data_IF_765148885799
#
_entry.id   IF_765148885799
#
_cell.length_a   1.000
_cell.length_b   1.000
_cell.length_c   1.000
_cell.angle_alpha   90.00
_cell.angle_beta   90.00
_cell.angle_gamma   90.00
#
_symmetry.space_group_name_H-M   'P 1'
#
loop_
_entity.id
_entity.type
_entity.pdbx_description
1 polymer ?
#
# COMPACT_ATOMS: atom_id res chain seq x y z
N UNK A 1 -25.75 -13.77 -2.10
CA UNK A 1 -25.71 -15.04 -2.05
C UNK A 1 -24.75 -15.29 -3.10
N UNK A 2 -23.46 -16.19 -2.86
CA UNK A 2 -22.14 -16.07 -3.45
C UNK A 2 -21.96 -17.22 -4.53
N UNK A 3 -23.65 -17.96 -5.01
CA UNK A 3 -23.49 -18.80 -6.08
C UNK A 3 -23.75 -18.05 -7.60
N UNK A 4 -23.30 -16.51 -7.92
CA UNK A 4 -23.33 -16.49 -9.08
C UNK A 4 -21.94 -15.90 -9.29
N UNK A 5 -20.70 -15.70 -9.33
CA UNK A 5 -19.88 -15.17 -9.20
C UNK A 5 -18.32 -15.95 -9.38
N UNK A 6 -18.40 -16.62 -10.44
CA UNK A 6 -16.98 -17.78 -10.33
C UNK A 6 -15.69 -17.12 -10.03
N UNK A 7 -15.76 -15.88 -11.06
CA UNK A 7 -14.57 -15.02 -11.05
C UNK A 7 -14.16 -14.95 -9.57
N UNK A 8 -14.57 -14.58 -8.92
CA UNK A 8 -14.69 -13.68 -6.93
C UNK A 8 -14.44 -14.75 -7.18
N UNK A 9 -15.10 -15.88 -6.82
CA UNK A 9 -14.83 -17.10 -6.20
C UNK A 9 -13.59 -17.69 -6.10
N UNK A 10 -12.88 -18.00 -7.43
CA UNK A 10 -11.42 -18.16 -7.54
C UNK A 10 -10.53 -17.51 -6.99
N UNK A 11 -10.89 -15.96 -7.83
CA UNK A 11 -10.13 -14.58 -6.44
C UNK A 11 -9.55 -15.17 -5.20
N UNK A 12 -11.07 -14.98 -4.43
CA UNK A 12 -11.32 -15.40 -2.64
C UNK A 12 -10.35 -16.54 -2.66
N UNK A 13 -10.43 -17.94 -3.40
CA UNK A 13 -9.85 -18.97 -2.95
C UNK A 13 -7.98 -19.02 -2.72
N UNK A 14 -7.59 -18.07 -4.16
CA UNK A 14 -6.37 -17.73 -4.06
C UNK A 14 -5.48 -16.78 -3.02
N UNK A 15 -6.62 -15.81 -2.80
CA UNK A 15 -6.22 -15.12 -1.56
C UNK A 15 -6.09 -15.59 -0.29
N UNK A 16 -7.41 -16.59 0.07
CA UNK A 16 -7.20 -17.47 1.61
C UNK A 16 -6.43 -18.40 1.58
N UNK A 17 -6.24 -19.35 -0.01
CA UNK A 17 -5.48 -20.36 0.47
C UNK A 17 -3.63 -19.95 0.10
N UNK A 18 -3.38 -18.77 -0.50
CA UNK A 18 -1.97 -18.26 -0.44
C UNK A 18 -1.49 -17.96 1.20
N UNK A 19 0.14 -18.67 1.03
CA UNK A 19 0.91 -18.78 2.05
C UNK A 19 1.39 -17.80 2.17
N UNK A 20 1.78 -17.02 3.13
CA UNK A 20 2.17 -15.92 3.25
C UNK A 20 3.60 -16.35 3.51
N UNK A 21 4.64 -15.38 3.08
CA UNK A 21 5.88 -15.87 3.18
C UNK A 21 6.80 -14.40 2.79
N UNK A 22 7.81 -14.29 3.23
CA UNK A 22 9.14 -13.08 3.09
C UNK A 22 9.32 -12.84 1.96
N UNK A 23 9.23 -11.56 1.05
CA UNK A 23 9.51 -10.81 -0.04
C UNK A 23 11.19 -9.74 0.19
N UNK A 24 12.00 -10.48 -0.25
CA UNK A 24 13.47 -9.49 -0.10
C UNK A 24 13.48 -8.35 -1.59
N UNK A 25 12.65 -8.51 -2.22
CA UNK A 25 13.22 -7.62 -3.51
C UNK A 25 12.92 -6.32 -3.26
N UNK A 26 11.74 -5.54 -1.99
CA UNK A 26 12.07 -4.17 -1.38
C UNK A 26 12.70 -3.67 -0.84
N UNK A 27 13.95 -4.87 0.08
CA UNK A 27 15.06 -4.24 0.87
C UNK A 27 16.16 -4.32 -0.12
N UNK A 28 16.15 -5.41 -1.21
CA UNK A 28 17.14 -5.36 -2.16
C UNK A 28 17.39 -3.74 -3.08
N UNK A 29 16.27 -3.65 -3.55
CA UNK A 29 16.28 -2.33 -4.37
C UNK A 29 16.40 -1.46 -3.21
N UNK A 30 16.37 -1.12 -2.15
CA UNK A 30 16.31 -0.21 -1.44
C UNK A 30 17.58 -0.25 -1.01
N UNK A 31 18.48 -1.48 -0.82
CA UNK A 31 19.62 -1.31 -0.66
C UNK A 31 20.96 -1.22 -1.66
N UNK A 32 20.28 -1.68 -2.53
CA UNK A 32 20.95 -0.89 -4.16
C UNK A 32 21.04 0.67 -4.49
N UNK A 33 19.89 1.08 -4.34
CA UNK A 33 19.85 2.43 -3.87
C UNK A 33 20.52 3.08 -2.94
N UNK A 34 20.35 2.91 -2.14
CA UNK A 34 21.44 3.66 -0.77
C UNK A 34 23.22 3.13 -0.62
N UNK A 35 23.07 2.27 -2.26
CA UNK A 35 24.75 1.99 -2.03
C UNK A 35 25.39 2.49 -3.39
N UNK A 36 24.36 3.57 -4.29
CA UNK A 36 24.35 3.68 -5.62
C UNK A 36 24.70 5.11 -5.52
N UNK A 37 25.82 6.23 -6.53
CA UNK A 37 25.94 7.37 -6.04
C UNK A 37 25.01 8.51 -6.29
N UNK A 38 23.94 7.65 -6.86
CA UNK A 38 22.16 8.67 -6.59
C UNK A 38 21.70 8.88 -5.13
N UNK A 39 22.30 7.88 -4.37
CA UNK A 39 21.76 8.25 -2.68
C UNK A 39 22.47 9.09 -2.24
N UNK A 40 23.57 10.30 -2.57
CA UNK A 40 24.62 10.97 -1.78
C UNK A 40 24.50 12.46 -2.53
N UNK A 41 24.70 13.39 -1.51
CA UNK A 41 24.25 15.07 -1.69
C UNK A 41 23.04 15.39 -1.68
N UNK A 42 21.98 14.84 -2.01
CA UNK A 42 20.82 14.98 -1.51
C UNK A 42 20.40 15.30 -0.22
N UNK A 43 18.96 16.02 0.10
CA UNK A 43 18.90 15.94 1.35
C UNK A 43 18.11 14.42 1.90
N UNK A 44 17.68 14.41 3.36
CA UNK A 44 17.03 13.31 3.71
C UNK A 44 15.81 12.69 3.11
N UNK A 45 14.81 14.10 3.36
CA UNK A 45 13.40 13.71 2.43
C UNK A 45 13.31 13.46 0.48
N UNK A 46 14.59 13.72 0.15
CA UNK A 46 14.68 13.95 -1.40
C UNK A 46 15.58 12.34 -1.60
N UNK A 47 16.25 11.94 -1.20
CA UNK A 47 16.75 10.70 -0.77
C UNK A 47 16.34 9.57 -0.48
N UNK A 48 14.90 9.71 0.43
CA UNK A 48 13.58 8.53 0.59
C UNK A 48 12.80 8.83 -1.09
N UNK A 49 12.54 10.00 -1.33
CA UNK A 49 11.19 10.19 -2.10
C UNK A 49 12.38 9.58 -3.83
N UNK A 50 13.43 9.30 -3.99
CA UNK A 50 14.02 9.22 -5.10
C UNK A 50 14.74 7.87 -4.39
N UNK A 51 14.92 6.85 -3.21
CA UNK A 51 14.60 5.89 -2.98
C UNK A 51 12.96 5.16 -3.21
N UNK A 52 12.17 5.97 -2.62
CA UNK A 52 10.45 5.47 -3.31
C UNK A 52 10.87 4.46 -4.90
N UNK A 53 10.90 5.63 -5.41
CA UNK A 53 10.98 6.22 -6.83
C UNK A 53 11.68 4.89 -7.69
N UNK A 54 12.55 4.27 -7.36
CA UNK A 54 13.38 3.36 -7.66
C UNK A 54 13.34 2.16 -7.03
N UNK A 55 12.26 2.05 -5.90
CA UNK A 55 11.50 0.81 -5.51
C UNK A 55 10.48 0.46 -6.55
N UNK A 56 9.46 1.61 -7.04
CA UNK A 56 8.55 1.08 -7.70
C UNK A 56 8.80 1.38 -9.51
N UNK A 57 9.90 1.88 -10.09
CA UNK A 57 10.08 2.12 -11.19
C UNK A 57 10.91 0.47 -11.64
N UNK A 58 11.13 -0.44 -10.47
CA UNK A 58 11.82 -1.31 -10.18
C UNK A 58 11.45 -2.72 -10.00
N UNK A 59 10.55 -2.69 -9.08
CA UNK A 59 9.86 -3.79 -8.24
C UNK A 59 8.88 -4.85 -9.30
N UNK A 60 8.59 -5.78 -9.07
CA UNK A 60 7.91 -6.73 -10.04
C UNK A 60 6.71 -6.16 -10.14
N UNK A 61 6.23 -6.67 -11.14
CA UNK A 61 4.40 -5.40 -11.88
C UNK A 61 3.98 -7.07 -11.49
N UNK A 62 2.38 -7.15 -10.70
CA UNK A 62 1.52 -8.60 -10.33
C UNK A 62 0.61 -8.42 -10.94
N UNK A 63 0.06 -8.78 -12.11
CA UNK A 63 -1.26 -8.97 -12.49
C UNK A 63 -2.20 -10.84 -12.16
N UNK A 64 -2.81 -10.71 -11.65
CA UNK A 64 -3.48 -12.10 -11.32
C UNK A 64 -4.28 -12.31 -12.57
N UNK A 65 -4.57 -13.99 -12.68
CA UNK A 65 -5.70 -13.99 -13.98
C UNK A 65 -7.15 -13.90 -12.88
N UNK A 66 -7.29 -13.11 -13.50
CA UNK A 66 -9.04 -12.79 -13.52
C UNK A 66 -9.41 -11.78 -12.62
N UNK A 67 -8.19 -10.58 -12.10
CA UNK A 67 -7.87 -9.69 -11.59
C UNK A 67 -8.75 -8.19 -12.41
N UNK A 68 -9.62 -7.47 -11.56
CA UNK A 68 -10.23 -6.38 -12.18
C UNK A 68 -9.39 -5.10 -11.11
N UNK A 69 -9.26 -5.00 -10.03
CA UNK A 69 -8.34 -4.18 -9.57
C UNK A 69 -6.52 -4.53 -9.14
N UNK A 70 -5.50 -4.60 -9.78
CA UNK A 70 -4.04 -4.82 -9.85
C UNK A 70 -3.47 -4.50 -9.13
N UNK A 71 -2.28 -4.53 -8.94
CA UNK A 71 -0.75 -4.29 -8.24
C UNK A 71 -0.87 -5.17 -6.66
N UNK A 72 0.19 -5.61 -6.20
CA UNK A 72 0.52 -6.11 -5.10
C UNK A 72 1.04 -5.45 -4.37
N UNK A 73 1.75 -5.50 -3.35
CA UNK A 73 2.87 -4.70 -2.04
C UNK A 73 4.11 -5.67 -2.29
N UNK A 74 3.99 -7.17 -2.46
CA UNK A 74 5.42 -7.86 -2.77
C UNK A 74 5.04 -8.24 -4.24
N UNK A 75 5.49 -9.32 -4.98
CA UNK A 75 5.52 -9.83 -6.59
C UNK A 75 4.34 -10.83 -6.62
N UNK A 76 3.86 -11.22 -5.30
CA UNK A 76 2.63 -12.11 -5.57
C UNK A 76 1.73 -11.66 -4.33
N UNK A 77 0.35 -12.01 -4.10
CA UNK A 77 -0.08 -12.16 -2.90
C UNK A 77 0.54 -13.08 -1.75
N UNK A 78 0.24 -12.01 -0.86
CA UNK A 78 0.61 -12.22 0.67
C UNK A 78 2.57 -12.86 0.51
N UNK A 79 3.06 -12.38 -0.19
CA UNK A 79 4.75 -12.10 -0.65
C UNK A 79 5.03 -10.69 -0.05
N UNK A 80 5.59 -11.26 1.19
CA UNK A 80 5.25 -9.45 2.32
C UNK A 80 6.67 -9.19 2.15
N UNK A 81 7.49 -7.46 2.25
CA UNK A 81 8.27 -7.08 1.60
C UNK A 81 8.96 -6.63 3.77
N UNK A 82 10.20 -6.37 3.32
CA UNK A 82 10.61 -6.32 4.65
C UNK A 82 11.40 -5.02 4.72
N UNK A 83 11.69 -4.34 5.63
CA UNK A 83 11.49 -2.68 6.36
C UNK A 83 13.33 -2.48 6.50
N UNK A 84 14.54 -2.85 6.39
CA UNK A 84 15.56 -3.28 6.91
C UNK A 84 16.42 -1.58 7.29
N UNK A 85 15.54 -0.51 6.94
CA UNK A 85 15.79 0.74 7.36
C UNK A 85 14.52 1.11 8.97
N UNK A 86 14.17 0.39 8.90
CA UNK A 86 13.30 0.26 10.50
C UNK A 86 13.59 -0.64 11.01
N UNK A 87 13.76 -2.20 11.10
CA UNK A 87 13.75 -3.09 11.61
C UNK A 87 14.51 -4.45 10.80
N UNK A 88 16.04 -4.46 10.88
CA UNK A 88 16.89 -5.22 10.40
C UNK A 88 16.72 -6.77 11.28
N UNK A 89 16.20 -7.58 10.34
CA UNK A 89 16.07 -9.19 11.21
C UNK A 89 16.83 -9.61 11.03
N UNK A 90 17.46 -10.20 11.95
CA UNK A 90 18.73 -11.80 12.16
C UNK A 90 18.31 -13.03 12.14
N UNK A 91 19.07 -13.80 11.90
CA UNK A 91 19.09 -15.17 11.26
C UNK A 91 17.85 -16.22 11.79
N UNK A 92 17.98 -15.75 13.24
CA UNK A 92 17.32 -15.97 14.31
C UNK A 92 15.38 -15.76 14.20
N UNK A 93 15.72 -14.15 13.81
CA UNK A 93 13.91 -13.86 13.82
C UNK A 93 13.54 -14.55 12.31
N UNK A 94 14.18 -14.63 11.24
CA UNK A 94 13.79 -15.15 9.49
C UNK A 94 13.46 -17.06 10.82
N UNK A 95 14.28 -17.67 11.71
CA UNK A 95 14.04 -18.82 11.61
C UNK A 95 13.12 -19.35 12.71
N UNK A 96 12.30 -18.00 13.35
CA UNK A 96 11.40 -18.60 13.97
C UNK A 96 10.21 -17.78 13.55
N UNK A 97 10.22 -17.00 12.23
CA UNK A 97 9.18 -16.41 11.23
C UNK A 97 8.40 -17.72 10.53
N UNK A 98 9.84 -18.31 10.47
CA UNK A 98 9.46 -19.71 9.28
C UNK A 98 8.95 -20.73 10.18
N UNK A 99 9.26 -20.99 11.43
CA UNK A 99 8.83 -22.31 12.17
C UNK A 99 7.61 -21.43 13.31
N UNK A 100 7.17 -20.40 13.24
CA UNK A 100 6.33 -20.37 14.54
C UNK A 100 4.85 -20.73 13.97
N UNK A 101 4.28 -21.31 14.90
CA UNK A 101 2.41 -22.40 14.86
C UNK A 101 1.87 -20.91 14.08
N UNK A 102 2.03 -19.88 14.57
CA UNK A 102 0.71 -18.84 15.06
C UNK A 102 1.55 -17.82 13.51
N UNK A 103 0.79 -16.90 12.52
CA UNK A 103 1.43 -15.79 12.09
C UNK A 103 2.29 -16.39 11.37
N UNK A 104 3.10 -16.99 10.80
CA UNK A 104 4.70 -17.46 10.41
C UNK A 104 4.38 -17.00 9.17
N UNK A 105 5.63 -16.58 8.20
CA UNK A 105 5.83 -16.19 7.06
C UNK A 105 7.11 -16.92 6.63
N UNK A 106 6.86 -17.75 5.55
CA UNK A 106 7.96 -18.98 5.05
C UNK A 106 9.10 -18.03 4.43
N UNK A 107 10.11 -18.38 4.58
CA UNK A 107 11.64 -17.72 4.47
C UNK A 107 12.07 -18.92 3.74
N UNK A 108 12.14 -18.83 2.12
CA UNK A 108 13.08 -19.62 1.31
C UNK A 108 14.55 -19.94 2.05
N UNK A 109 15.49 -20.43 2.15
CA UNK A 109 17.08 -20.60 2.21
C UNK A 109 18.22 -19.14 0.99
N UNK A 110 17.17 -18.72 0.10
CA UNK A 110 17.41 -17.77 -1.05
C UNK A 110 17.45 -16.70 -0.19
N UNK A 111 16.27 -16.40 0.59
CA UNK A 111 15.70 -15.42 0.95
C UNK A 111 16.48 -15.21 2.74
N UNK A 112 17.18 -15.79 2.67
CA UNK A 112 17.79 -16.33 4.04
C UNK A 112 19.37 -15.81 3.77
N UNK A 113 19.62 -16.10 2.96
CA UNK A 113 21.25 -15.95 2.33
C UNK A 113 21.13 -14.57 1.88
N UNK A 114 20.05 -14.11 0.68
CA UNK A 114 20.41 -12.61 0.60
C UNK A 114 20.08 -11.30 1.65
N UNK A 115 18.97 -11.78 2.46
CA UNK A 115 19.12 -11.68 4.39
C UNK A 115 20.59 -11.55 4.75
N UNK A 116 21.06 -12.46 5.21
CA UNK A 116 22.65 -12.38 5.94
C UNK A 116 23.71 -11.91 5.01
N UNK A 117 24.00 -11.93 3.73
CA UNK A 117 24.48 -11.42 2.98
C UNK A 117 25.31 -10.12 2.15
N UNK A 118 23.48 -9.62 2.03
CA UNK A 118 23.72 -8.40 1.41
C UNK A 118 22.40 -7.39 1.77
N UNK A 119 21.61 -7.46 2.75
CA UNK A 119 20.40 -7.00 3.60
C UNK A 119 21.26 -6.72 5.15
N UNK A 120 21.65 -7.31 5.90
CA UNK A 120 21.87 -7.60 7.10
C UNK A 120 23.48 -6.49 6.93
N UNK A 121 24.40 -7.26 6.15
CA UNK A 121 25.88 -6.06 6.50
C UNK A 121 25.53 -4.78 6.39
N UNK A 122 24.94 -4.18 5.26
CA UNK A 122 24.46 -3.00 4.79
C UNK A 122 23.70 -2.03 5.88
N UNK A 123 22.78 -2.83 6.81
CA UNK A 123 21.78 -1.75 7.25
C UNK A 123 22.15 -2.35 8.79
N UNK A 124 23.03 -3.06 9.58
CA UNK A 124 23.44 -2.99 10.39
C UNK A 124 23.89 -1.30 10.96
N UNK A 125 23.28 -1.55 12.12
CA UNK A 125 23.80 0.28 12.69
C UNK A 125 23.00 1.23 12.13
N UNK A 126 22.20 1.23 10.81
CA UNK A 126 21.52 2.11 10.41
C UNK A 126 19.74 2.29 11.03
N UNK A 127 19.40 1.02 10.92
CA UNK A 127 17.90 1.23 11.45
C UNK A 127 17.42 1.86 12.36
N UNK A 128 16.16 1.89 12.26
CA UNK A 128 15.51 2.98 13.24
C UNK A 128 15.99 2.29 14.55
N UNK A 129 15.44 1.02 14.67
CA UNK A 129 15.35 0.17 16.33
C UNK A 129 16.22 0.59 16.57
N UNK A 130 17.86 0.31 15.89
CA UNK A 130 18.99 0.31 16.60
C UNK A 130 19.08 1.58 17.41
N UNK A 131 18.78 2.52 16.49
CA UNK A 131 19.15 4.38 16.65
C UNK A 131 18.31 4.43 17.89
N UNK A 132 16.62 3.66 17.79
CA UNK A 132 15.96 3.96 19.07
C UNK A 132 16.83 3.40 20.42
N UNK A 133 16.49 2.40 20.85
CA UNK A 133 17.53 1.48 21.47
C UNK A 133 18.99 2.23 21.93
N UNK A 134 19.90 2.88 21.04
CA UNK A 134 21.00 3.16 21.46
C UNK A 134 20.75 4.53 21.89
N UNK A 135 19.92 5.56 21.70
CA UNK A 135 19.07 6.93 22.58
C UNK A 135 18.53 6.98 24.15
N UNK A 136 18.12 5.53 24.05
CA UNK A 136 17.52 5.65 25.55
C UNK A 136 18.18 5.62 26.67
N UNK A 137 17.60 5.27 28.14
CA UNK A 137 18.38 5.47 29.23
C UNK A 137 18.01 3.91 29.44
N UNK A 138 19.10 3.43 29.95
CA UNK A 138 19.06 2.12 31.11
C UNK A 138 18.16 2.11 31.63
N UNK A 139 17.00 2.92 32.49
CA UNK A 139 15.38 3.13 33.23
C UNK A 139 14.59 2.06 32.59
N UNK A 140 14.88 3.20 30.92
CA UNK A 140 14.01 2.95 29.70
C UNK A 140 13.92 1.59 29.41
N UNK A 141 14.62 0.90 29.09
CA UNK A 141 15.05 -0.42 28.73
C UNK A 141 15.02 -1.79 29.67
N UNK A 142 14.68 -1.17 31.17
CA UNK A 142 14.44 -2.10 32.01
C UNK A 142 12.99 -2.07 32.71
N UNK A 143 12.55 -0.79 31.94
CA UNK A 143 11.04 -0.55 31.95
C UNK A 143 9.93 -1.59 30.54
N UNK A 144 10.93 -1.40 29.43
CA UNK A 144 10.75 -2.13 28.60
C UNK A 144 10.63 -3.55 29.02
N UNK A 145 11.70 -4.27 29.17
CA UNK A 145 11.91 -5.23 29.67
C UNK A 145 11.01 -6.02 30.40
N UNK A 146 11.18 -5.46 31.49
CA UNK A 146 9.67 -6.08 32.44
C UNK A 146 8.17 -5.93 32.38
N UNK A 147 7.62 -5.31 30.70
CA UNK A 147 6.63 -5.46 30.39
C UNK A 147 6.02 -4.09 30.81
N UNK A 148 6.32 -2.73 31.06
CA UNK A 148 5.55 -2.13 31.94
C UNK A 148 4.72 -1.16 30.88
N UNK A 149 5.46 -1.08 29.52
CA UNK A 149 5.03 -0.32 27.91
C UNK A 149 5.71 -1.12 27.00
N UNK A 150 5.21 -0.60 25.96
CA UNK A 150 5.71 -1.18 24.04
C UNK A 150 6.16 -0.13 23.80
N UNK A 151 6.85 0.07 22.63
CA UNK A 151 7.41 0.63 22.06
C UNK A 151 7.01 0.49 20.27
N UNK A 152 5.65 1.14 20.00
CA UNK A 152 5.25 1.24 18.91
C UNK A 152 6.09 1.16 17.59
N UNK A 153 7.09 2.56 17.62
CA UNK A 153 8.14 2.84 16.27
C UNK A 153 9.37 1.60 15.87
N UNK A 154 9.45 0.76 17.38
CA UNK A 154 10.73 -0.40 16.76
C UNK A 154 10.39 -1.33 15.57
N UNK A 155 9.70 -1.62 15.22
CA UNK A 155 9.33 -2.53 13.85
C UNK A 155 8.37 -1.94 12.61
N UNK A 156 7.83 -0.62 12.88
CA UNK A 156 6.66 0.20 12.26
C UNK A 156 7.31 1.23 12.16
N UNK A 157 6.74 2.17 11.20
CA UNK A 157 6.61 3.41 11.10
C UNK A 157 5.77 3.85 11.96
N UNK A 158 5.30 5.45 12.23
CA UNK A 158 4.34 5.81 13.02
C UNK A 158 3.07 5.49 12.22
N UNK A 159 2.99 6.00 11.04
CA UNK A 159 1.81 5.79 10.29
C UNK A 159 0.41 6.11 10.71
N UNK A 160 -0.55 5.32 10.57
CA UNK A 160 -2.01 5.71 11.84
C UNK A 160 -3.09 6.54 11.39
N UNK A 161 -2.87 6.46 9.70
CA UNK A 161 -3.36 7.85 8.96
C UNK A 161 -4.38 6.72 8.38
N UNK A 162 -5.56 8.14 7.81
CA UNK A 162 -6.92 8.04 7.04
C UNK A 162 -6.34 8.74 5.82
N UNK A 163 -6.55 8.15 4.34
CA UNK A 163 -6.50 9.14 3.18
C UNK A 163 -8.00 9.98 3.29
N UNK A 164 -7.86 11.38 2.76
CA UNK A 164 -7.95 12.31 2.75
C UNK A 164 -9.33 12.61 1.41
N UNK A 165 -10.18 13.30 1.88
CA UNK A 165 -11.18 13.15 0.77
C UNK A 165 -10.60 13.70 -0.97
N UNK A 166 -9.77 14.61 -0.79
CA UNK A 166 -9.08 15.06 -1.65
C UNK A 166 -8.22 14.03 -2.74
N UNK A 167 -8.06 12.73 -2.53
CA UNK A 167 -7.02 11.92 -3.48
C UNK A 167 -8.51 11.34 -4.38
N UNK A 168 -9.74 11.62 -3.84
CA UNK A 168 -10.49 10.90 -4.67
C UNK A 168 -10.96 11.86 -6.23
N UNK A 169 -10.58 12.88 -5.62
CA UNK A 169 -10.66 14.17 -6.98
C UNK A 169 -9.87 14.92 -7.56
N UNK A 170 -8.51 14.67 -7.34
CA UNK A 170 -6.99 15.28 -7.01
C UNK A 170 -5.90 14.15 -7.93
N UNK A 171 -5.49 14.27 -9.32
CA UNK A 171 -4.32 13.29 -9.94
C UNK A 171 -3.11 13.84 -9.32
N UNK A 172 -2.55 13.12 -9.36
CA UNK A 172 -0.44 13.35 -9.15
C UNK A 172 -0.18 14.54 -9.80
N UNK A 173 -0.79 14.43 -11.00
CA UNK A 173 -0.07 15.69 -12.00
C UNK A 173 -0.69 17.03 -11.34
N UNK A 174 -1.58 17.15 -10.57
CA UNK A 174 -1.83 17.96 -10.02
C UNK A 174 -1.81 18.71 -9.05
N UNK A 175 -1.17 17.84 -7.85
CA UNK A 175 -0.70 17.69 -6.93
C UNK A 175 0.94 18.32 -7.22
N UNK A 176 1.83 17.54 -8.60
CA UNK A 176 2.92 18.59 -9.10
C UNK A 176 2.62 19.88 -8.94
N UNK A 177 1.90 20.26 -10.09
CA UNK A 177 1.00 21.64 -10.06
C UNK A 177 1.29 22.42 -9.06
N UNK A 178 0.41 21.91 -7.98
CA UNK A 178 0.65 22.56 -6.73
C UNK A 178 1.99 22.39 -5.72
N UNK A 179 2.73 21.50 -5.78
CA UNK A 179 4.03 21.92 -5.47
C UNK A 179 5.04 23.00 -6.06
N UNK A 180 5.03 22.60 -7.42
CA UNK A 180 6.04 23.51 -7.95
C UNK A 180 5.24 25.49 -7.70
N UNK A 181 4.09 25.47 -8.00
CA UNK A 181 3.55 26.85 -7.24
C UNK A 181 4.10 26.99 -6.12
N UNK A 182 4.18 26.40 -4.75
CA UNK A 182 4.35 26.33 -3.76
C UNK A 182 6.29 26.58 -3.80
N UNK A 183 6.80 25.85 -4.61
CA UNK A 183 8.34 25.89 -4.56
C UNK A 183 8.33 27.66 -5.08
N UNK A 184 7.84 27.98 -6.05
CA UNK A 184 7.66 29.34 -7.05
C UNK A 184 7.56 30.35 -6.01
N UNK A 185 6.66 30.62 -5.14
CA UNK A 185 6.33 31.27 -3.74
C UNK A 185 7.16 31.44 -2.43
N UNK A 186 8.38 30.37 -1.92
CA UNK A 186 9.17 30.66 -1.20
C UNK A 186 10.10 31.83 -1.30
N UNK A 187 10.51 32.27 -0.06
CA UNK A 187 10.58 33.52 0.36
C UNK A 187 12.31 33.48 1.11
N UNK A 188 13.35 32.84 0.35
CA UNK A 188 14.89 32.65 0.38
C UNK A 188 15.17 33.96 1.25
N UNK A 189 14.53 35.15 1.28
CA UNK A 189 14.82 36.38 1.55
C UNK A 189 14.77 36.97 3.63
N UNK A 190 13.34 36.16 3.86
CA UNK A 190 12.85 36.44 5.26
C UNK A 190 12.66 35.04 5.75
N UNK A 191 12.34 34.16 5.13
CA UNK A 191 11.80 32.90 5.88
C UNK A 191 13.32 31.90 5.98
N UNK A 192 13.66 31.15 6.98
CA UNK A 192 14.74 30.61 7.67
C UNK A 192 14.61 29.56 7.00
N UNK A 193 13.14 28.83 6.83
CA UNK A 193 13.20 27.25 6.46
C UNK A 193 12.89 27.37 5.16
N UNK A 194 13.12 28.22 3.95
CA UNK A 194 12.44 28.37 3.08
C UNK A 194 13.60 26.94 1.95
N UNK A 195 14.40 26.91 1.97
CA UNK A 195 15.43 25.91 1.95
C UNK A 195 15.06 24.37 2.09
N UNK A 196 14.90 24.24 3.29
CA UNK A 196 14.12 23.16 4.20
C UNK A 196 13.13 22.97 3.23
N UNK A 197 11.76 23.25 3.28
CA UNK A 197 10.55 23.68 2.39
C UNK A 197 10.47 23.35 1.15
N UNK A 198 11.77 23.98 0.15
CA UNK A 198 12.09 23.23 -1.21
C UNK A 198 12.57 22.14 -1.14
N UNK A 199 13.29 21.61 -0.10
CA UNK A 199 13.67 20.20 -0.29
C UNK A 199 12.80 18.97 0.14
N UNK A 200 11.98 19.41 1.16
CA UNK A 200 10.45 19.05 1.12
C UNK A 200 9.14 18.55 -0.14
N UNK A 201 9.30 19.70 -0.91
CA UNK A 201 8.43 19.82 -1.79
C UNK A 201 9.32 19.57 -2.63
N UNK A 202 10.30 19.25 -3.15
CA UNK A 202 11.43 18.57 -4.32
C UNK A 202 10.43 16.87 -3.91
N UNK A 203 11.05 16.55 -2.94
CA UNK A 203 10.90 14.85 -2.21
C UNK A 203 9.52 14.59 -2.95
N UNK A 204 8.23 15.53 -2.53
CA UNK A 204 6.95 15.42 -2.93
C UNK A 204 6.72 15.13 -4.46
N UNK A 205 7.83 15.89 -4.64
CA UNK A 205 7.48 16.05 -6.43
C UNK A 205 7.46 14.91 -7.37
N UNK A 206 8.64 14.11 -6.31
CA UNK A 206 9.60 12.91 -7.15
C UNK A 206 8.47 11.55 -5.98
N UNK A 207 7.94 11.75 -5.40
CA UNK A 207 6.95 10.56 -4.90
C UNK A 207 5.87 10.57 -5.91
N UNK A 208 5.32 11.48 -6.11
CA UNK A 208 4.24 11.75 -7.07
C UNK A 208 4.83 11.39 -8.34
N UNK A 209 5.81 11.18 -8.76
CA UNK A 209 6.26 10.83 -10.02
C UNK A 209 6.38 9.49 -10.16
N UNK A 210 6.96 8.76 -9.16
CA UNK A 210 7.62 7.71 -8.70
C UNK A 210 5.88 6.96 -9.01
N UNK A 211 4.80 7.20 -8.05
CA UNK A 211 3.30 6.85 -7.94
C UNK A 211 2.50 6.47 -9.49
N UNK A 212 3.05 7.62 -10.28
CA UNK A 212 2.34 7.98 -11.49
C UNK A 212 3.54 6.80 -12.54
N UNK A 213 4.39 6.36 -12.84
CA UNK A 213 5.56 5.66 -13.22
C UNK A 213 5.23 4.12 -12.43
N UNK A 214 4.87 3.99 -11.62
CA UNK A 214 4.25 2.87 -10.90
C UNK A 214 2.97 1.84 -12.02
N UNK A 215 2.03 3.25 -11.94
CA UNK A 215 0.56 3.04 -12.38
C UNK A 215 1.03 2.33 -14.39
N UNK A 216 2.02 3.39 -14.48
CA UNK A 216 1.66 3.11 -16.36
C UNK A 216 3.04 1.86 -16.05
N UNK A 217 3.72 1.20 -15.47
CA UNK A 217 4.31 0.01 -15.52
C UNK A 217 3.51 -1.23 -15.65
N UNK A 218 2.03 -0.97 -14.85
CA UNK A 218 0.92 -1.62 -14.86
C UNK A 218 -0.01 -1.75 -16.23
N UNK A 219 0.19 -0.52 -16.67
CA UNK A 219 -0.55 -0.36 -18.13
C UNK A 219 0.51 -1.11 -19.22
N UNK A 220 0.87 -0.93 -18.81
CA UNK A 220 2.27 -1.20 -20.25
C UNK A 220 2.01 -3.03 -20.20
N UNK A 221 2.05 -3.37 -18.44
CA UNK A 221 2.17 -4.95 -18.07
C UNK A 221 0.44 -5.42 -19.02
N UNK A 222 -0.92 -4.96 -18.76
CA UNK A 222 -1.68 -5.01 -18.38
C UNK A 222 -1.73 -5.22 -20.50
N UNK A 223 -1.64 -4.03 -21.19
CA UNK A 223 -1.74 -4.40 -22.20
C UNK A 223 -0.60 -5.22 -23.31
N UNK A 224 0.40 -6.20 -22.58
CA UNK A 224 1.04 -7.11 -23.09
C UNK A 224 0.56 -8.17 -23.05
N UNK A 225 -0.27 -8.24 -22.10
CA UNK A 225 -0.89 -9.98 -21.55
C UNK A 225 -2.35 -9.12 -22.76
N UNK A 226 -2.74 -8.44 -22.44
CA UNK A 226 -4.17 -8.02 -23.44
C UNK A 226 -4.06 -8.50 -25.14
N UNK A 227 -2.44 -8.25 -25.45
CA UNK A 227 -2.35 -9.01 -26.69
C UNK A 227 -2.44 -10.13 -27.20
N UNK A 228 -1.96 -11.09 -26.03
CA UNK A 228 -1.75 -12.25 -26.09
C UNK A 228 -2.91 -13.49 -25.46
N UNK A 229 -3.81 -12.40 -24.79
CA UNK A 229 -5.09 -13.08 -24.53
C UNK A 229 -6.03 -13.59 -25.40
N UNK A 230 -6.38 -15.05 -25.37
CA UNK A 230 -7.50 -15.98 -26.44
C UNK A 230 -9.15 -15.58 -26.10
N UNK A 231 -8.77 -15.37 -24.78
CA UNK A 231 -10.51 -15.04 -24.25
C UNK A 231 -11.17 -14.02 -24.17
N UNK A 232 -12.00 -13.39 -25.33
CA UNK A 232 -12.56 -12.26 -25.62
C UNK A 232 -12.97 -11.43 -24.58
N UNK A 233 -13.44 -12.05 -23.57
CA UNK A 233 -13.66 -10.44 -22.52
C UNK A 233 -12.76 -10.57 -21.45
N UNK A 234 -11.61 -11.54 -21.00
CA UNK A 234 -10.76 -11.37 -20.56
C UNK A 234 -9.92 -10.34 -21.00
N UNK A 235 -9.48 -10.52 -22.22
CA UNK A 235 -8.82 -9.28 -23.54
C UNK A 235 -9.43 -8.22 -23.20
N UNK A 236 -10.66 -7.87 -22.81
CA UNK A 236 -11.71 -6.30 -23.41
C UNK A 236 -11.04 -5.93 -21.47
N UNK A 237 -11.26 -6.77 -20.85
CA UNK A 237 -11.32 -6.58 -19.25
C UNK A 237 -9.39 -5.91 -19.26
N UNK A 238 -8.64 -6.99 -19.73
CA UNK A 238 -7.04 -6.51 -19.70
C UNK A 238 -6.51 -5.13 -20.34
N UNK A 239 -7.35 -4.77 -21.62
CA UNK A 239 -7.38 -3.97 -22.51
C UNK A 239 -7.58 -2.39 -21.47
N UNK A 240 -8.90 -2.59 -20.96
CA UNK A 240 -9.65 -1.92 -19.89
C UNK A 240 -8.32 -1.30 -18.47
N UNK A 241 -8.00 -2.17 -18.01
CA UNK A 241 -7.10 -2.41 -16.91
C UNK A 241 -5.94 -1.59 -17.17
N UNK A 242 -5.18 -2.01 -18.58
CA UNK A 242 -4.48 -1.21 -18.91
C UNK A 242 -4.98 0.70 -19.66
N UNK A 243 -5.81 0.97 -20.01
CA UNK A 243 -6.34 2.34 -20.01
C UNK A 243 -6.83 3.48 -18.64
N UNK A 244 -7.47 2.43 -17.75
CA UNK A 244 -7.43 2.89 -16.25
C UNK A 244 -6.03 3.30 -16.09
N UNK A 245 -4.92 2.34 -15.54
CA UNK A 245 -3.91 2.60 -15.34
C UNK A 245 -2.90 3.51 -15.98
N UNK A 246 -3.06 4.09 -17.58
CA UNK A 246 -2.22 4.97 -17.92
C UNK A 246 -3.10 6.30 -17.59
N UNK A 247 -4.09 6.23 -17.00
CA UNK A 247 -4.87 8.01 -16.85
C UNK A 247 -5.14 7.50 -14.85
N UNK A 248 -4.86 6.38 -14.20
CA UNK A 248 -4.96 6.73 -12.77
C UNK A 248 -3.70 6.03 -12.34
N UNK A 249 -2.75 6.77 -11.36
CA UNK A 249 -3.29 8.06 -10.46
C UNK A 249 -2.77 9.45 -10.98
N UNK A 250 -1.92 9.48 -12.42
CA UNK A 250 -1.78 10.42 -12.82
C UNK A 250 -2.35 11.84 -12.71
N UNK A 251 -3.86 11.26 -13.31
CA UNK A 251 -5.11 12.02 -14.02
C UNK A 251 -6.25 11.65 -12.09
N UNK A 252 -7.32 12.17 -11.81
CA UNK A 252 -8.25 11.97 -10.99
C UNK A 252 -8.63 11.18 -11.60
N UNK A 253 -9.55 10.45 -11.30
CA UNK A 253 -10.72 9.27 -11.51
C UNK A 253 -11.38 9.96 -12.09
N UNK A 254 -12.06 9.41 -13.18
CA UNK A 254 -13.34 9.65 -13.76
C UNK A 254 -15.05 8.97 -13.59
N UNK A 255 -14.30 7.67 -13.56
CA UNK A 255 -15.42 6.54 -12.62
C UNK A 255 -15.02 5.92 -12.04
N UNK A 256 -16.18 4.86 -11.35
CA UNK A 256 -16.03 4.12 -10.22
C UNK A 256 -15.11 2.44 -10.28
N UNK A 257 -14.45 2.28 -11.41
CA UNK A 257 -13.36 1.51 -11.39
C UNK A 257 -12.08 2.22 -11.17
N UNK A 258 -11.85 3.47 -12.27
CA UNK A 258 -10.69 4.66 -11.99
C UNK A 258 -10.66 4.52 -10.35
N UNK A 259 -11.48 5.37 -9.58
CA UNK A 259 -11.88 6.00 -7.90
C UNK A 259 -11.04 4.41 -7.87
N UNK A 260 -11.17 3.20 -7.78
CA UNK A 260 -11.18 1.83 -6.73
C UNK A 260 -9.80 1.88 -7.08
N UNK A 261 -9.03 1.62 -8.66
CA UNK A 261 -7.71 1.57 -9.16
C UNK A 261 -6.70 2.41 -8.55
N UNK A 262 -7.36 4.03 -8.66
CA UNK A 262 -6.79 4.99 -8.43
C UNK A 262 -5.86 5.22 -6.80
N UNK A 263 -6.82 4.77 -5.66
CA UNK A 263 -6.98 4.64 -4.18
C UNK A 263 -5.82 3.35 -4.33
N UNK A 264 -6.46 2.30 -4.70
CA UNK A 264 -5.00 1.10 -4.77
C UNK A 264 -3.95 1.26 -4.88
N UNK A 265 -3.31 1.86 -5.87
CA UNK A 265 -2.05 2.70 -6.45
C UNK A 265 -1.84 3.57 -5.10
N UNK A 266 -2.49 4.48 -4.55
CA UNK A 266 -1.87 5.17 -3.45
C UNK A 266 -1.78 4.16 -2.23
N UNK A 267 -2.51 3.59 -1.92
CA UNK A 267 -2.58 2.74 -1.02
C UNK A 267 -1.49 1.81 -0.70
N UNK A 268 -0.86 1.16 -2.31
CA UNK A 268 0.29 0.36 -2.81
C UNK A 268 1.25 1.43 -2.72
N UNK A 269 1.23 2.90 -2.67
CA UNK A 269 2.63 3.05 -2.75
C UNK A 269 2.98 3.61 -1.77
N UNK A 270 1.90 4.42 -0.61
CA UNK A 270 2.12 4.32 1.16
C UNK A 270 2.71 3.10 1.69
N UNK A 271 2.35 2.06 1.23
CA UNK A 271 2.63 0.92 2.14
C UNK A 271 4.05 0.55 2.03
N UNK A 272 3.97 0.36 0.29
CA UNK A 272 5.51 0.26 -0.14
C UNK A 272 6.61 1.23 0.56
N UNK A 273 6.61 2.44 0.76
CA UNK A 273 7.31 3.23 0.94
C UNK A 273 7.78 3.01 2.22
N UNK A 274 6.91 3.10 3.25
CA UNK A 274 7.36 2.59 4.69
C UNK A 274 6.36 1.62 5.19
N UNK A 275 7.17 1.03 6.51
CA UNK A 275 6.43 0.29 7.33
C UNK A 275 5.19 0.51 8.43
N UNK A 276 4.55 1.36 7.93
CA UNK A 276 3.19 2.29 8.77
C UNK A 276 2.43 1.11 9.39
N UNK A 277 2.09 1.58 10.49
CA UNK A 277 0.73 1.38 11.43
C UNK A 277 -0.50 1.44 10.18
N UNK A 278 -1.38 0.48 10.83
CA UNK A 278 -2.66 0.30 10.12
C UNK A 278 -2.84 0.55 8.35
N UNK A 279 -1.60 0.03 7.62
CA UNK A 279 -1.31 0.23 6.77
C UNK A 279 -2.06 1.62 6.22
N UNK A 280 -2.68 2.20 5.05
CA UNK A 280 -3.25 3.37 4.73
C UNK A 280 -4.66 3.04 4.68
N UNK A 281 -6.04 3.57 5.07
CA UNK A 281 -7.26 3.41 5.21
C UNK A 281 -7.91 4.39 4.56
N UNK A 282 -8.61 4.32 3.41
CA UNK A 282 -9.69 5.00 2.92
C UNK A 282 -10.41 5.70 3.17
N UNK A 283 -10.80 5.32 4.65
CA UNK A 283 -11.88 6.45 5.70
C UNK A 283 -13.49 5.85 5.54
N UNK A 284 -13.94 7.14 4.69
CA UNK A 284 -15.07 7.03 4.44
C UNK A 284 -15.13 6.47 3.00
N UNK A 285 -15.25 5.32 2.91
CA UNK A 285 -15.38 4.52 1.00
C UNK A 285 -16.39 5.10 0.45
N UNK A 286 -17.55 4.84 1.19
CA UNK A 286 -19.42 5.02 0.78
C UNK A 286 -19.57 6.66 0.10
N UNK A 287 -18.90 7.59 1.22
CA UNK A 287 -19.03 8.74 0.73
C UNK A 287 -18.35 9.27 -0.55
N UNK A 288 -17.16 8.37 -0.17
CA UNK A 288 -15.85 9.03 -1.76
C UNK A 288 -16.45 7.91 -3.23
N UNK A 289 -16.96 7.16 -2.62
CA UNK A 289 -17.47 6.58 -4.50
C UNK A 289 -18.60 7.02 -4.84
N UNK A 290 -19.72 7.65 -4.00
CA UNK A 290 -21.35 7.30 -4.14
C UNK A 290 -21.48 7.73 -5.56
N UNK A 291 -20.85 9.33 -5.97
CA UNK A 291 -20.84 10.15 -6.96
C UNK A 291 -20.55 9.23 -8.34
N UNK A 292 -19.57 8.41 -8.53
CA UNK A 292 -18.69 7.89 -9.23
C UNK A 292 -20.27 7.07 -9.46
N UNK A 293 -20.63 6.22 -8.53
CA UNK A 293 -21.45 5.33 -8.78
C UNK A 293 -22.87 5.61 -9.70
N UNK A 294 -23.16 6.50 -8.90
CA UNK A 294 -24.65 7.85 -9.30
C UNK A 294 -24.33 7.94 -10.77
N UNK A 295 -23.07 8.58 -11.34
CA UNK A 295 -23.28 9.13 -12.79
C UNK A 295 -22.90 7.84 -13.22
N UNK A 296 -22.31 6.80 -13.18
CA UNK A 296 -22.05 5.65 -13.50
C UNK A 296 -23.25 4.75 -13.89
N UNK A 297 -24.03 4.78 -13.30
CA UNK A 297 -25.66 4.20 -13.45
C UNK A 297 -26.36 4.85 -14.48
N UNK A 298 -26.65 6.29 -14.69
CA UNK A 298 -26.97 7.48 -14.55
C UNK A 298 -26.57 7.34 -16.56
N UNK A 299 -25.28 7.37 -16.58
CA UNK A 299 -25.09 7.04 -17.73
C UNK A 299 -25.11 5.40 -18.46
N UNK A 300 -25.59 4.69 -17.86
CA UNK A 300 -25.69 3.23 -18.11
C UNK A 300 -24.54 2.41 -18.72
N UNK A 301 -23.22 2.93 -17.71
CA UNK A 301 -21.72 2.49 -17.89
C UNK A 301 -21.90 1.91 -16.82
N UNK A 302 -22.13 1.87 -15.84
CA UNK A 302 -22.34 1.09 -14.60
C UNK A 302 -23.47 0.32 -14.23
N UNK A 303 -23.77 -1.03 -13.81
CA UNK A 303 -25.00 -1.33 -13.40
C UNK A 303 -24.28 -2.21 -11.78
N UNK A 304 -25.55 -2.17 -10.82
CA UNK A 304 -25.38 -2.34 -9.56
C UNK A 304 -24.42 -3.52 -9.68
N UNK A 305 -24.60 -5.04 -9.94
CA UNK A 305 -23.75 -6.15 -10.03
C UNK A 305 -22.62 -6.16 -10.43
N UNK A 306 -22.18 -4.97 -11.36
CA UNK A 306 -20.85 -4.44 -11.86
C UNK A 306 -20.12 -3.64 -10.68
N UNK A 307 -20.64 -2.92 -10.14
CA UNK A 307 -19.90 -2.25 -8.92
C UNK A 307 -19.74 -3.20 -7.83
N UNK A 308 -20.57 -4.22 -7.49
CA UNK A 308 -20.59 -4.97 -6.32
C UNK A 308 -19.32 -5.65 -6.65
N UNK A 309 -19.38 -6.16 -7.96
CA UNK A 309 -18.15 -7.26 -8.23
C UNK A 309 -16.85 -6.54 -8.66
N UNK A 310 -16.64 -5.24 -8.50
CA UNK A 310 -15.74 -4.58 -8.38
C UNK A 310 -14.88 -4.06 -7.33
N UNK A 311 -16.40 -4.30 -6.21
CA UNK A 311 -15.88 -4.29 -4.59
C UNK A 311 -15.17 -5.34 -3.96
N UNK A 312 -16.03 -6.26 -4.55
CA UNK A 312 -15.38 -7.70 -4.02
C UNK A 312 -14.02 -8.29 -4.57
N UNK A 313 -13.78 -7.75 -5.55
CA UNK A 313 -12.48 -7.90 -6.68
C UNK A 313 -11.68 -6.97 -5.59
N UNK A 314 -11.99 -5.58 -5.58
CA UNK A 314 -11.04 -4.69 -4.38
C UNK A 314 -11.00 -5.09 -3.14
N UNK A 315 -12.18 -5.79 -2.40
CA UNK A 315 -12.14 -6.25 -0.63
C UNK A 315 -11.03 -7.64 -1.01
N UNK A 316 -10.36 -8.57 -2.00
CA UNK A 316 -9.86 -9.36 -2.10
C UNK A 316 -8.53 -8.78 -2.30
N UNK A 317 -7.93 -7.48 -2.91
CA UNK A 317 -6.51 -6.91 -2.40
C UNK A 317 -5.91 -6.51 -1.40
N UNK A 318 -6.87 -5.89 -0.26
CA UNK A 318 -6.87 -5.86 1.27
C UNK A 318 -6.48 -6.99 2.16
N UNK A 319 -6.73 -8.18 1.67
CA UNK A 319 -6.80 -9.59 2.54
C UNK A 319 -5.61 -10.48 1.79
N UNK A 320 -4.96 -10.28 0.75
CA UNK A 320 -3.48 -10.16 -0.02
C UNK A 320 -2.66 -9.68 0.65
N UNK A 321 -2.18 -8.47 1.33
CA UNK A 321 -1.51 -7.77 1.97
C UNK A 321 -2.14 -7.90 3.59
N UNK A 322 -0.84 -8.92 3.99
CA UNK A 322 -0.75 -9.10 5.51
C UNK A 322 -0.10 -7.99 6.05
N UNK A 323 -0.23 -7.79 7.25
CA UNK A 323 1.00 -6.60 7.89
C UNK A 323 2.39 -7.27 7.77
N UNK A 324 3.49 -6.35 7.45
CA UNK A 324 4.76 -7.20 7.62
C UNK A 324 5.47 -7.75 8.75
N UNK A 325 6.04 -8.75 8.70
CA UNK A 325 6.89 -9.90 9.41
C UNK A 325 6.91 -9.04 10.88
N UNK A 326 6.22 -9.22 11.76
CA UNK A 326 6.71 -8.65 13.78
C UNK A 326 7.31 -9.84 14.47
N UNK A 327 7.93 -9.58 15.21
CA UNK A 327 9.07 -10.40 16.27
C UNK A 327 8.85 -9.77 17.60
N UNK A 328 9.52 -10.48 18.51
CA UNK A 328 9.52 -10.22 19.86
C UNK A 328 8.42 -9.16 20.41
N UNK A 329 8.42 -8.32 21.14
CA UNK A 329 7.32 -7.40 21.68
C UNK A 329 6.55 -7.53 21.12
N UNK A 330 6.53 -6.89 19.49
CA UNK A 330 5.89 -6.34 18.65
C UNK A 330 5.00 -6.89 18.42
N UNK A 331 5.21 -8.70 17.93
CA UNK A 331 4.51 -10.22 17.81
C UNK A 331 4.12 -9.94 18.94
N UNK A 332 4.17 -10.05 20.28
CA UNK A 332 3.07 -10.19 21.17
C UNK A 332 2.08 -9.22 21.68
N UNK A 333 2.17 -8.22 21.30
CA UNK A 333 1.49 -7.26 21.37
C UNK A 333 0.08 -7.20 20.07
N UNK A 334 0.58 -7.43 19.07
CA UNK A 334 0.07 -7.45 17.46
C UNK A 334 0.29 -8.62 16.89
N UNK A 335 0.02 -9.94 17.19
CA UNK A 335 -0.17 -11.20 16.83
C UNK A 335 -0.84 -11.65 15.93
N UNK A 336 -1.07 -10.57 14.04
CA UNK A 336 -1.85 -11.19 13.57
C UNK A 336 -1.26 -10.32 11.87
N UNK A 337 -1.85 -11.23 11.42
CA UNK A 337 -1.89 -10.68 9.49
C UNK A 337 -2.77 -9.91 9.07
N UNK A 338 -3.26 -9.19 9.81
CA UNK A 338 -4.32 -8.19 9.71
C UNK A 338 -3.58 -7.01 9.76
N UNK A 339 -3.71 -5.99 8.72
CA UNK A 339 -3.13 -4.76 8.80
C UNK A 339 -3.46 -3.37 9.14
N UNK A 340 -4.72 -3.90 9.81
CA UNK A 340 -5.80 -3.08 10.14
C UNK A 340 -6.21 -1.87 9.39
N UNK A 341 -6.04 -1.96 8.20
CA UNK A 341 -7.21 -1.36 7.09
C UNK A 341 -8.46 -1.34 7.21
N UNK A 342 -8.86 -0.11 8.13
CA UNK A 342 -10.40 0.03 8.50
C UNK A 342 -11.38 1.45 7.17
N UNK A 343 -12.25 0.48 7.34
CA UNK A 343 -13.73 1.30 6.58
C UNK A 343 -14.59 1.79 7.18
N UNK A 344 -14.75 2.77 7.07
CA UNK A 344 -16.00 3.37 8.13
C UNK A 344 -17.50 3.24 7.02
N UNK A 345 -18.60 2.61 7.59
CA UNK A 345 -19.43 3.24 6.51
C UNK A 345 -20.95 3.83 7.04
N UNK A 346 -21.74 4.53 6.31
CA UNK A 346 -23.02 4.97 6.96
C UNK A 346 -22.49 6.30 7.99
N UNK A 347 -22.75 6.43 8.85
CA UNK A 347 -22.59 7.82 10.00
C UNK A 347 -23.25 9.07 9.22
N UNK A 348 -22.74 10.71 9.85
CA UNK A 348 -23.06 11.53 8.94
C UNK A 348 -22.71 12.41 7.74
N UNK A 349 -23.05 12.92 7.22
CA UNK A 349 -22.01 14.04 5.84
C UNK A 349 -21.32 15.21 7.01
N UNK A 350 -20.67 15.77 6.01
CA UNK A 350 -20.27 17.07 6.26
C UNK A 350 -21.06 18.44 6.95
N UNK A 351 -22.44 18.16 6.72
CA UNK A 351 -23.32 19.01 7.06
C UNK A 351 -23.90 18.51 7.99
N UNK A 352 -24.21 17.37 8.65
CA UNK A 352 -24.67 16.38 10.05
C UNK A 352 -25.82 15.95 9.64
N UNK A 353 -26.40 15.33 8.10
CA UNK A 353 -27.12 14.97 7.74
C UNK A 353 -26.86 13.16 7.47
N UNK A 354 -28.06 12.69 7.36
CA UNK A 354 -27.79 10.91 7.29
C UNK A 354 -26.88 10.62 6.21
N UNK A 355 -25.54 10.26 6.51
CA UNK A 355 -24.59 9.84 5.07
C UNK A 355 -24.58 8.19 4.04
N UNK A 356 -25.71 7.61 5.38
CA UNK A 356 -26.14 6.27 4.46
C UNK A 356 -26.41 6.55 3.26
N UNK A 357 -26.27 5.81 2.37
CA UNK A 357 -26.33 5.46 0.89
C UNK A 357 -26.58 4.31 0.48
N UNK A 358 -26.54 4.25 -1.01
CA UNK A 358 -26.43 2.99 -1.94
C UNK A 358 -25.27 2.30 -2.33
N UNK A 359 -24.32 2.57 -1.72
CA UNK A 359 -22.64 1.89 -1.34
C UNK A 359 -23.01 1.84 -0.21
N UNK A 360 -23.24 2.68 1.01
CA UNK A 360 -23.65 1.56 2.04
C UNK A 360 -24.08 0.74 2.48
N UNK A 361 -25.44 0.30 2.04
CA UNK A 361 -25.42 -0.80 1.53
C UNK A 361 -24.93 -1.84 0.60
N UNK A 362 -24.57 -1.59 -0.59
CA UNK A 362 -23.67 -2.62 -1.20
C UNK A 362 -22.40 -3.35 -0.43
N UNK A 363 -21.85 -2.56 0.14
CA UNK A 363 -20.89 -2.85 0.86
C UNK A 363 -20.95 -3.39 1.86
N UNK A 364 -22.37 -3.55 2.84
CA UNK A 364 -22.80 -4.45 3.67
C UNK A 364 -22.78 -5.81 2.73
N UNK A 365 -23.74 -5.89 2.09
CA UNK A 365 -23.81 -7.23 1.09
C UNK A 365 -22.17 -7.76 0.50
N UNK A 366 -21.29 -6.85 0.10
CA UNK A 366 -19.88 -7.49 -0.42
C UNK A 366 -19.11 -8.30 1.25
N UNK A 367 -19.22 -6.92 2.62
CA UNK A 367 -18.65 -7.61 3.68
C UNK A 367 -19.44 -9.25 3.91
N UNK A 368 -20.92 -9.34 3.66
CA UNK A 368 -21.72 -10.53 4.07
C UNK A 368 -21.21 -11.65 3.66
N UNK A 369 -20.91 -11.61 2.51
CA UNK A 369 -20.80 -12.44 0.83
C UNK A 369 -19.46 -12.96 1.25
N UNK A 370 -18.04 -11.69 1.40
CA UNK A 370 -16.73 -12.09 0.92
C UNK A 370 -16.11 -12.79 2.28
N UNK A 371 -16.77 -12.38 3.85
CA UNK A 371 -15.92 -13.33 4.68
C UNK A 371 -14.23 -13.72 4.84
N UNK A 372 -14.42 -12.40 4.50
CA UNK A 372 -12.54 -12.38 4.86
C UNK A 372 -11.73 -11.28 5.78
N UNK A 373 -10.84 -11.15 6.64
CA UNK A 373 -10.94 -10.70 7.50
C UNK A 373 -10.13 -9.15 7.11
N UNK A 374 -9.80 -9.17 6.40
CA UNK A 374 -9.30 -7.85 5.38
C UNK A 374 -10.33 -6.91 4.60
N UNK A 375 -10.61 -6.12 4.65
CA UNK A 375 -10.32 -5.02 5.19
C UNK A 375 -11.02 -5.07 6.53
N UNK A 376 -10.56 -4.11 7.59
CA UNK A 376 -11.94 -4.42 8.60
C UNK A 376 -12.73 -3.40 8.17
N UNK A 377 -13.73 -3.95 8.48
CA UNK A 377 -15.30 -3.02 8.09
C UNK A 377 -15.55 -2.96 8.95
N UNK A 378 -16.29 -1.51 9.70
CA UNK A 378 -17.26 -1.33 10.10
C UNK A 378 -18.66 0.20 10.19
N UNK A 379 -19.38 0.40 10.68
CA UNK A 379 -20.37 0.68 10.79
C UNK A 379 -20.33 1.87 12.07
#
# INVERSE_FOLDING_TARGET
MLHKNERIQKLRTQSRTAIPRISIERAKLLTEFYKSEAAKGASIPVTRAMAFKYILENKTICISEGELIVGERGPEPKATPTYPEVCIHTENDFKILDSREKISFKVSPEIMNLQMNEIHPYWKGKSIREKIFNSVTPEWIDAYNAGIFTEFMEQRAPGHTVAGKQIWHTGFLDYKQTIQQAIQSLDFKNDSEAAEKKEELLAMEIAADAIISFARRHSVEARKMAVVEMEPRRKQELFQIADICSRVPAHAPENFWEALQHYWFIHLGVITEFNTWDSFNPGRLDQHLISFYREGVERGTLSSEWAEELLQAFWIKFNNQPAPPKVGVTAEESNTYTDFCNINLGGLKEDGEDGVNEISYMLLDVIEEMRILQPSSNV
#
